data_IF_460196004531
#
_entry.id   IF_460196004531
#
_cell.length_a   1.000
_cell.length_b   1.000
_cell.length_c   1.000
_cell.angle_alpha   90.00
_cell.angle_beta   90.00
_cell.angle_gamma   90.00
#
_symmetry.space_group_name_H-M   'P 1'
#
loop_
_entity.id
_entity.type
_entity.pdbx_description
1 polymer ?
#
# COMPACT_ATOMS: atom_id res chain seq x y z
N UNK A 1 44.45 -53.78 32.07
CA UNK A 1 44.51 -52.46 31.65
C UNK A 1 43.57 -51.91 30.70
N UNK A 2 42.65 -51.09 30.79
CA UNK A 2 41.62 -51.07 29.27
C UNK A 2 41.43 -49.55 29.59
N UNK A 3 41.62 -48.34 28.48
CA UNK A 3 41.50 -47.03 28.47
C UNK A 3 40.04 -46.72 28.08
N UNK A 4 39.43 -45.66 28.57
CA UNK A 4 38.14 -45.37 28.16
C UNK A 4 38.84 -44.45 27.77
N UNK A 5 37.64 -44.67 25.75
CA UNK A 5 37.58 -43.29 24.72
C UNK A 5 37.05 -42.33 25.22
N UNK A 6 37.73 -41.08 25.15
CA UNK A 6 37.12 -39.82 25.04
C UNK A 6 36.24 -39.87 24.04
N UNK A 7 35.20 -40.26 24.63
CA UNK A 7 33.99 -39.38 23.60
C UNK A 7 33.79 -37.59 23.56
N UNK A 8 33.97 -36.65 23.34
CA UNK A 8 34.42 -35.27 22.73
C UNK A 8 32.76 -35.40 23.09
N UNK A 9 31.91 -34.35 23.97
CA UNK A 9 31.02 -34.03 23.70
C UNK A 9 31.42 -32.74 23.02
N UNK A 10 30.66 -32.19 21.75
CA UNK A 10 30.71 -30.94 21.20
C UNK A 10 29.38 -30.26 21.41
N UNK A 11 29.42 -29.52 22.23
CA UNK A 11 28.33 -28.83 22.70
C UNK A 11 28.28 -27.34 21.79
N UNK A 12 28.01 -27.82 20.52
CA UNK A 12 27.30 -26.09 19.54
C UNK A 12 26.93 -25.62 20.56
N UNK A 13 27.01 -24.36 20.78
CA UNK A 13 26.95 -22.92 20.77
C UNK A 13 26.25 -22.71 19.61
N UNK A 14 24.59 -23.07 19.93
CA UNK A 14 23.76 -22.36 18.84
C UNK A 14 23.54 -21.12 19.31
N UNK A 15 24.35 -20.09 18.39
CA UNK A 15 24.13 -18.46 18.84
C UNK A 15 22.58 -18.49 17.75
N UNK A 16 21.75 -18.23 18.76
CA UNK A 16 20.22 -18.23 18.57
C UNK A 16 20.68 -16.68 18.07
N UNK A 17 20.57 -16.51 16.34
CA UNK A 17 20.24 -15.16 16.25
C UNK A 17 18.59 -14.74 16.90
N UNK A 18 18.18 -14.02 17.72
CA UNK A 18 16.95 -13.65 17.66
C UNK A 18 16.62 -12.99 16.54
N UNK A 19 16.07 -13.83 15.63
CA UNK A 19 15.42 -13.23 14.17
C UNK A 19 13.99 -12.14 14.89
N UNK A 20 14.30 -11.18 14.93
CA UNK A 20 13.05 -10.10 15.87
C UNK A 20 12.33 -10.31 14.42
N UNK A 21 11.13 -10.78 14.97
CA UNK A 21 9.63 -10.47 14.15
C UNK A 21 9.52 -9.31 13.32
N UNK A 22 8.96 -9.53 12.14
CA UNK A 22 8.92 -8.10 11.02
C UNK A 22 7.97 -7.99 11.50
N UNK A 23 7.87 -6.43 11.48
CA UNK A 23 6.92 -5.70 12.31
C UNK A 23 5.85 -5.32 10.98
N UNK A 24 4.62 -4.96 10.72
CA UNK A 24 3.52 -4.74 9.81
C UNK A 24 3.61 -3.03 9.74
N UNK A 25 3.21 -2.49 8.87
CA UNK A 25 3.08 -1.13 8.70
C UNK A 25 1.78 -0.42 8.04
N UNK A 26 1.31 0.31 8.49
CA UNK A 26 0.32 1.16 7.61
C UNK A 26 0.80 2.33 6.74
N UNK A 27 -0.14 2.73 5.13
CA UNK A 27 -0.58 3.11 4.48
C UNK A 27 -1.58 3.99 3.98
N UNK A 28 -1.34 4.77 2.81
CA UNK A 28 -2.78 5.51 2.53
C UNK A 28 -2.55 5.38 0.86
N UNK A 29 -3.69 5.83 0.35
CA UNK A 29 -3.87 5.83 -1.19
C UNK A 29 -3.98 7.52 -1.00
N UNK A 30 -3.34 8.44 -2.38
CA UNK A 30 -3.68 9.28 -2.88
C UNK A 30 -3.30 9.70 -4.53
N UNK A 31 -4.59 9.70 -4.88
CA UNK A 31 -4.39 9.92 -6.77
C UNK A 31 -3.81 11.00 -7.01
N UNK A 32 -4.07 12.43 -6.49
CA UNK A 32 -3.79 13.45 -6.95
C UNK A 32 -2.43 14.17 -6.18
N UNK A 33 -1.94 13.91 -5.59
CA UNK A 33 -0.81 14.39 -4.57
C UNK A 33 -0.06 15.14 -5.38
N UNK A 34 0.60 15.22 -6.63
CA UNK A 34 1.08 16.08 -7.51
C UNK A 34 0.93 17.01 -8.30
N UNK A 35 -0.93 17.30 -8.27
CA UNK A 35 -1.95 18.34 -8.17
C UNK A 35 -2.25 19.34 -7.45
N UNK A 36 -1.51 18.55 -5.98
CA UNK A 36 -2.44 19.06 -4.55
C UNK A 36 -1.60 20.82 -4.88
N UNK A 37 -2.06 21.58 -4.52
CA UNK A 37 -1.46 23.37 -4.20
C UNK A 37 0.02 22.53 -2.75
N UNK A 38 0.51 23.37 -2.87
CA UNK A 38 2.44 22.92 -2.07
C UNK A 38 1.85 23.18 -0.47
N UNK A 39 0.80 23.71 -0.08
CA UNK A 39 0.64 24.08 1.57
C UNK A 39 -0.53 22.38 1.97
N UNK A 40 -1.34 22.11 0.52
CA UNK A 40 -2.12 21.02 0.94
C UNK A 40 -1.24 19.78 1.06
N UNK A 41 -0.09 19.34 -0.40
CA UNK A 41 0.95 18.40 0.37
C UNK A 41 1.59 18.57 1.16
N UNK A 42 1.53 19.56 2.20
CA UNK A 42 2.87 19.89 3.29
C UNK A 42 1.73 19.11 4.67
N UNK A 43 0.48 19.55 4.21
CA UNK A 43 -0.60 19.41 5.53
C UNK A 43 -0.93 17.91 5.62
N UNK A 44 -0.76 17.24 3.92
CA UNK A 44 -0.51 16.05 4.27
C UNK A 44 0.39 14.62 4.67
N UNK A 45 1.80 15.31 3.97
CA UNK A 45 2.90 14.69 4.32
C UNK A 45 3.03 14.67 5.80
N UNK A 46 2.99 15.74 6.39
CA UNK A 46 2.97 15.90 8.00
C UNK A 46 2.43 14.70 8.41
N UNK A 47 0.62 15.23 8.29
CA UNK A 47 -0.07 13.89 8.63
C UNK A 47 -0.12 12.74 8.15
N UNK A 48 0.19 12.42 7.38
CA UNK A 48 0.71 10.84 7.21
C UNK A 48 2.08 10.41 7.72
N UNK A 49 2.83 11.57 7.96
CA UNK A 49 4.57 11.09 8.63
C UNK A 49 4.10 10.95 10.47
N UNK A 50 3.38 11.44 10.95
CA UNK A 50 2.79 11.67 12.13
C UNK A 50 1.93 10.90 12.28
N UNK A 51 1.15 9.65 11.77
CA UNK A 51 0.53 8.98 11.82
C UNK A 51 1.28 7.26 11.74
N UNK A 52 3.20 7.50 11.13
CA UNK A 52 3.70 6.74 10.91
C UNK A 52 3.62 5.38 9.98
N UNK A 53 3.03 6.90 8.68
CA UNK A 53 2.90 5.91 7.35
C UNK A 53 4.32 6.45 6.93
N UNK A 54 4.73 5.19 5.91
CA UNK A 54 5.76 5.11 5.67
C UNK A 54 5.96 4.85 3.66
N UNK A 55 4.94 4.82 3.36
CA UNK A 55 4.46 4.45 2.19
C UNK A 55 3.24 5.06 1.60
N UNK A 56 3.38 6.16 0.69
CA UNK A 56 2.46 6.41 0.06
C UNK A 56 1.71 5.77 -1.35
N UNK A 57 0.49 5.35 -1.54
CA UNK A 57 0.05 4.64 -2.85
C UNK A 57 -0.34 5.94 -3.90
N UNK A 58 0.25 5.85 -4.99
CA UNK A 58 -0.40 6.83 -6.35
C UNK A 58 -0.30 6.29 -7.16
N UNK A 59 -1.08 6.59 -8.44
CA UNK A 59 -1.63 6.07 -9.71
C UNK A 59 -1.09 6.99 -10.65
N UNK A 60 -0.15 6.52 -12.09
CA UNK A 60 -0.06 6.82 -13.36
C UNK A 60 -0.74 7.38 -14.49
N UNK A 61 -2.09 7.33 -13.62
CA UNK A 61 -3.56 7.53 -14.80
C UNK A 61 -3.80 8.85 -14.77
N UNK A 62 -3.23 9.49 -15.44
CA UNK A 62 -3.85 11.06 -15.75
C UNK A 62 -2.57 12.35 -15.16
N UNK A 63 -1.63 11.50 -14.79
CA UNK A 63 -0.59 12.81 -14.68
C UNK A 63 1.08 12.69 -15.25
N UNK A 64 1.64 13.49 -15.22
CA UNK A 64 2.55 13.04 -16.34
C UNK A 64 3.88 12.50 -15.56
N UNK A 65 4.94 11.54 -15.60
CA UNK A 65 6.06 11.17 -14.86
C UNK A 65 7.09 11.87 -13.69
N UNK A 66 6.34 13.45 -14.62
CA UNK A 66 7.69 14.64 -14.20
C UNK A 66 7.14 14.58 -12.77
N UNK A 67 5.86 15.06 -12.39
CA UNK A 67 5.23 15.38 -11.65
C UNK A 67 5.09 15.37 -9.90
N UNK A 68 5.80 13.74 -10.43
CA UNK A 68 5.85 12.62 -8.50
C UNK A 68 7.46 12.59 -8.48
N UNK A 69 8.18 13.40 -9.05
CA UNK A 69 9.84 13.48 -8.94
C UNK A 69 10.21 14.47 -7.82
N UNK A 70 9.13 15.58 -7.76
CA UNK A 70 9.75 16.10 -6.29
C UNK A 70 8.95 16.04 -5.31
N UNK A 71 7.85 15.25 -4.84
CA UNK A 71 6.91 15.77 -4.22
C UNK A 71 6.67 14.93 -2.46
N UNK A 72 7.89 13.71 -2.71
CA UNK A 72 8.11 13.03 -1.89
C UNK A 72 9.43 13.06 -1.10
N UNK A 73 10.31 13.24 -1.73
CA UNK A 73 12.12 12.99 -1.20
C UNK A 73 12.37 13.84 -0.10
N UNK A 74 11.31 15.07 0.81
CA UNK A 74 11.79 15.47 1.67
C UNK A 74 10.87 14.76 2.61
N UNK A 75 10.45 14.26 2.62
CA UNK A 75 9.09 13.73 4.11
C UNK A 75 9.34 12.56 5.31
N UNK A 76 10.36 11.97 4.33
CA UNK A 76 10.98 10.43 4.43
C UNK A 76 9.61 9.42 4.50
N UNK A 77 8.77 9.83 3.24
CA UNK A 77 7.35 8.83 2.48
C UNK A 77 8.34 8.15 1.28
N UNK A 78 7.93 6.99 1.42
CA UNK A 78 8.18 6.38 -0.05
C UNK A 78 7.29 5.91 -1.19
N UNK A 79 7.22 5.94 -2.76
CA UNK A 79 5.84 5.69 -3.47
C UNK A 79 5.60 4.39 -3.39
N UNK A 80 4.52 3.83 -3.47
CA UNK A 80 4.18 2.79 -4.16
C UNK A 80 2.90 3.09 -5.46
N UNK A 81 4.32 2.84 -6.21
CA UNK A 81 3.13 3.40 -7.81
C UNK A 81 2.68 2.53 -8.82
N UNK A 82 1.43 2.99 -8.62
CA UNK A 82 0.42 1.79 -9.74
C UNK A 82 0.67 2.38 -11.14
N UNK A 83 0.85 0.84 -11.62
CA UNK A 83 1.81 1.17 -13.49
C UNK A 83 -0.02 0.93 -14.08
N UNK A 84 -1.48 0.66 -13.58
CA UNK A 84 -2.39 0.53 -14.20
C UNK A 84 -3.44 0.72 -13.52
N UNK A 85 -4.66 0.72 -13.67
CA UNK A 85 -6.29 0.57 -13.00
C UNK A 85 -6.90 -0.19 -13.58
N UNK A 86 -7.86 -1.24 -13.08
CA UNK A 86 -8.64 -2.01 -13.38
C UNK A 86 -9.77 -1.45 -13.83
N UNK A 87 -10.21 0.27 -12.79
CA UNK A 87 -11.40 0.63 -13.41
C UNK A 87 -11.08 1.36 -15.14
N UNK A 88 -9.81 1.80 -14.70
CA UNK A 88 -9.75 2.11 -15.89
C UNK A 88 -9.83 1.38 -17.31
N UNK A 89 -9.29 -0.36 -17.11
CA UNK A 89 -9.48 -1.05 -17.68
C UNK A 89 -11.11 -1.26 -18.27
N UNK A 90 -11.85 -1.32 -17.51
CA UNK A 90 -13.26 -1.54 -17.26
C UNK A 90 -13.75 -0.86 -17.85
N UNK A 91 -13.57 0.36 -17.78
CA UNK A 91 -14.46 1.71 -18.10
C UNK A 91 -14.29 1.65 -19.59
N UNK A 92 -13.31 0.91 -20.50
CA UNK A 92 -12.66 1.35 -21.50
C UNK A 92 -12.45 2.44 -21.98
N UNK A 93 -10.95 3.34 -20.78
CA UNK A 93 -10.76 4.47 -21.20
C UNK A 93 -9.79 4.82 -21.59
N UNK A 94 -8.97 3.56 -21.54
CA UNK A 94 -7.42 3.70 -21.98
C UNK A 94 -7.17 2.86 -23.03
N UNK A 95 -5.80 2.51 -23.50
CA UNK A 95 -5.74 2.01 -24.24
C UNK A 95 -5.61 0.26 -24.22
N UNK A 96 -5.71 -0.19 -22.59
CA UNK A 96 -6.06 -1.39 -22.93
C UNK A 96 -7.54 -1.93 -22.48
N UNK A 97 -8.40 -1.29 -22.49
CA UNK A 97 -9.57 -1.59 -22.30
C UNK A 97 -10.05 -1.53 -23.28
N UNK A 98 -9.99 -0.22 -24.47
CA UNK A 98 -10.28 -0.55 -25.49
C UNK A 98 -10.32 -1.72 -26.61
N UNK A 99 -8.98 -1.88 -26.45
CA UNK A 99 -8.94 -3.27 -27.40
C UNK A 99 -8.38 -4.62 -26.89
N UNK A 100 -8.59 -4.59 -25.43
CA UNK A 100 -8.90 -5.64 -24.88
C UNK A 100 -9.79 -6.35 -23.74
N UNK A 101 -10.46 -5.27 -23.27
CA UNK A 101 -11.75 -5.34 -21.93
C UNK A 101 -10.65 -6.30 -20.99
N UNK A 102 -11.61 -6.09 -20.37
CA UNK A 102 -11.09 -7.04 -18.71
C UNK A 102 -11.04 -8.46 -18.87
N UNK A 103 -11.15 -9.11 -20.50
CA UNK A 103 -10.89 -10.77 -20.66
C UNK A 103 -9.46 -10.80 -21.35
N UNK A 104 -9.24 -10.14 -22.73
CA UNK A 104 -8.08 -10.51 -23.32
C UNK A 104 -7.25 -9.32 -22.51
N UNK A 105 -7.32 -8.71 -21.92
CA UNK A 105 -6.03 -8.39 -21.40
C UNK A 105 -5.11 -9.22 -20.39
N UNK A 106 -5.70 -10.42 -19.66
CA UNK A 106 -5.10 -11.30 -18.91
C UNK A 106 -4.52 -11.96 -19.51
N UNK A 107 -5.09 -12.28 -20.88
CA UNK A 107 -5.02 -13.54 -21.46
C UNK A 107 -4.09 -13.23 -23.02
N UNK A 108 -4.25 -12.68 -23.64
CA UNK A 108 -3.58 -12.30 -24.80
C UNK A 108 -2.27 -12.11 -24.46
N UNK A 109 -1.29 -12.73 -25.12
CA UNK A 109 -0.02 -12.64 -25.50
C UNK A 109 0.40 -10.82 -26.09
N UNK A 110 -0.27 -10.45 -26.95
CA UNK A 110 -0.11 -9.32 -27.15
C UNK A 110 0.12 -8.49 -26.48
N UNK A 111 -1.60 -8.52 -25.47
CA UNK A 111 -1.60 -7.21 -24.38
C UNK A 111 -0.48 -7.58 -23.79
N UNK A 112 -0.53 -8.70 -23.39
CA UNK A 112 1.06 -9.37 -21.90
C UNK A 112 2.23 -8.36 -22.85
N UNK A 113 2.56 -8.70 -23.86
CA UNK A 113 3.81 -7.78 -24.54
C UNK A 113 3.27 -6.33 -24.31
N UNK A 114 2.43 -5.42 -24.86
CA UNK A 114 2.81 -4.04 -24.46
C UNK A 114 2.56 -3.85 -23.14
N UNK A 115 1.66 -4.35 -22.47
CA UNK A 115 2.44 -4.17 -21.16
C UNK A 115 3.16 -4.63 -20.33
N UNK A 116 4.31 -5.05 -20.85
CA UNK A 116 5.96 -5.03 -20.20
C UNK A 116 6.43 -4.03 -20.81
N UNK A 117 6.03 -3.87 -21.99
CA UNK A 117 6.50 -2.22 -22.68
C UNK A 117 6.43 -1.14 -21.70
N UNK A 118 5.10 -0.84 -21.23
CA UNK A 118 4.64 -0.13 -20.51
C UNK A 118 5.17 -0.09 -19.04
N UNK A 119 5.76 -1.23 -18.39
CA UNK A 119 6.29 -1.48 -17.02
C UNK A 119 7.99 -1.07 -17.38
N UNK A 120 8.48 -1.33 -19.10
CA UNK A 120 9.77 -0.81 -19.09
C UNK A 120 10.15 0.08 -19.27
N UNK A 121 9.09 0.89 -19.94
CA UNK A 121 9.03 2.56 -20.03
C UNK A 121 8.79 3.44 -18.66
N UNK A 122 8.11 2.90 -17.83
CA UNK A 122 7.69 3.29 -16.35
C UNK A 122 9.44 3.31 -16.02
N UNK A 123 9.81 2.24 -15.58
CA UNK A 123 10.87 2.07 -15.04
C UNK A 123 12.23 2.68 -15.33
N UNK A 124 12.13 2.87 -16.78
CA UNK A 124 13.19 3.35 -17.61
C UNK A 124 13.55 5.23 -17.28
N UNK A 125 12.16 5.98 -16.72
CA UNK A 125 11.87 6.96 -16.47
C UNK A 125 12.89 7.88 -15.91
N UNK A 126 13.39 8.71 -16.20
CA UNK A 126 14.90 8.92 -15.55
C UNK A 126 14.42 10.70 -14.59
N UNK A 127 14.89 10.47 -13.44
CA UNK A 127 14.27 11.80 -12.45
C UNK A 127 15.39 13.04 -13.17
N UNK A 128 14.54 14.14 -13.45
CA UNK A 128 15.32 15.14 -14.21
C UNK A 128 16.48 15.59 -13.25
N UNK A 129 16.44 15.54 -11.97
CA UNK A 129 17.37 16.42 -10.87
C UNK A 129 18.53 15.10 -10.45
N UNK A 130 18.03 14.11 -10.41
CA UNK A 130 19.19 13.42 -10.49
C UNK A 130 19.96 12.09 -11.21
N UNK A 131 19.09 12.45 -12.10
CA UNK A 131 19.78 11.67 -13.35
C UNK A 131 19.06 9.83 -13.15
N UNK A 132 18.69 9.35 -11.99
CA UNK A 132 18.57 7.74 -11.64
C UNK A 132 17.16 7.62 -12.40
N UNK A 133 17.38 6.40 -13.05
CA UNK A 133 15.80 5.86 -13.36
C UNK A 133 15.07 5.40 -11.84
N UNK A 134 14.02 5.98 -12.52
CA UNK A 134 13.25 4.73 -11.46
C UNK A 134 13.26 4.16 -11.06
N UNK A 135 13.99 2.62 -11.83
CA UNK A 135 14.42 1.50 -11.13
C UNK A 135 15.60 1.55 -10.52
N UNK A 136 16.07 2.56 -10.45
CA UNK A 136 17.30 2.81 -9.80
C UNK A 136 17.14 3.78 -8.56
N UNK A 137 16.01 4.05 -8.08
CA UNK A 137 15.22 4.87 -7.42
C UNK A 137 14.54 4.69 -6.03
N UNK A 138 15.31 3.37 -5.22
CA UNK A 138 15.03 2.64 -4.34
C UNK A 138 15.23 3.85 -3.13
N UNK A 139 15.71 4.80 -2.97
CA UNK A 139 15.84 6.05 -1.86
C UNK A 139 14.23 6.71 -1.63
N UNK A 140 13.39 6.97 -2.86
CA UNK A 140 12.13 7.41 -2.52
C UNK A 140 10.99 6.44 -3.23
N UNK A 141 10.77 5.18 -4.20
CA UNK A 141 10.24 4.11 -4.81
C UNK A 141 10.53 3.18 -3.63
N UNK A 142 9.07 2.53 -2.91
CA UNK A 142 8.76 1.68 -2.50
C UNK A 142 9.15 0.00 -3.39
N UNK A 143 8.06 0.10 -3.76
CA UNK A 143 7.67 -0.77 -5.09
C UNK A 143 6.87 -0.59 -6.44
N UNK A 144 6.75 -1.05 -7.58
CA UNK A 144 5.50 -0.88 -8.33
C UNK A 144 4.38 -1.79 -8.56
N UNK A 145 3.27 -1.16 -8.50
CA UNK A 145 2.33 -1.98 -8.54
C UNK A 145 1.87 -2.70 -9.85
N UNK A 146 1.45 -4.17 -10.29
CA UNK A 146 1.02 -3.92 -12.16
C UNK A 146 -0.21 -2.92 -11.86
N UNK A 147 -1.26 -3.03 -11.01
CA UNK A 147 -2.45 -3.18 -11.91
C UNK A 147 -3.28 -2.69 -10.26
N UNK A 148 -4.37 -1.48 -9.80
CA UNK A 148 -4.76 -1.07 -9.26
C UNK A 148 -5.92 -1.76 -9.26
N UNK A 149 -6.38 -2.63 -7.92
CA UNK A 149 -7.69 -3.12 -8.10
C UNK A 149 -7.97 -4.37 -8.98
N UNK A 150 -6.75 -5.09 -8.97
CA UNK A 150 -6.78 -6.48 -9.46
C UNK A 150 -7.69 -7.87 -8.66
N UNK A 151 -8.70 -7.52 -8.94
CA UNK A 151 -10.13 -8.94 -8.44
C UNK A 151 -9.59 -10.17 -8.82
N UNK A 152 -9.45 -10.89 -7.22
CA UNK A 152 -9.44 -11.93 -7.37
C UNK A 152 -9.76 -13.06 -5.82
N UNK A 153 -10.57 -13.63 -5.74
CA UNK A 153 -11.45 -14.19 -4.14
C UNK A 153 -10.74 -15.53 -3.86
N UNK A 154 -9.16 -15.57 -3.01
CA UNK A 154 -8.75 -16.10 -2.55
C UNK A 154 -8.28 -16.32 -1.23
N UNK A 155 -7.83 -17.24 -0.13
CA UNK A 155 -6.84 -17.11 1.23
C UNK A 155 -5.50 -16.55 0.87
N UNK A 156 -5.29 -15.90 0.76
CA UNK A 156 -3.63 -15.30 0.62
C UNK A 156 -2.69 -15.54 1.04
N UNK A 157 -3.09 -15.14 2.51
CA UNK A 157 -1.29 -15.56 3.22
C UNK A 157 -0.41 -16.59 3.01
N UNK A 158 -1.11 -17.73 2.84
CA UNK A 158 -0.37 -18.71 2.73
C UNK A 158 -0.05 -19.16 1.30
N UNK A 159 -0.75 -18.89 0.73
CA UNK A 159 -0.46 -19.00 -1.18
C UNK A 159 0.77 -18.02 -0.96
N UNK A 160 0.48 -17.46 -0.85
CA UNK A 160 1.78 -15.72 -0.97
C UNK A 160 3.13 -16.20 -0.08
N UNK A 161 3.19 -17.02 0.93
CA UNK A 161 4.47 -17.60 1.37
C UNK A 161 4.48 -18.81 1.37
N UNK A 162 3.95 -19.63 0.42
CA UNK A 162 4.18 -20.82 -0.06
C UNK A 162 4.96 -20.60 -1.84
N UNK A 163 4.22 -19.71 -2.48
CA UNK A 163 5.72 -19.28 -2.94
C UNK A 163 6.16 -17.92 -3.22
N UNK A 164 7.24 -17.89 -2.19
CA UNK A 164 8.22 -17.36 -1.86
C UNK A 164 7.75 -15.54 -1.70
N UNK A 165 6.14 -15.15 -2.08
CA UNK A 165 5.48 -13.80 -2.33
C UNK A 165 5.38 -13.17 -1.32
N UNK A 166 5.79 -11.46 -1.26
CA UNK A 166 4.86 -11.02 0.11
C UNK A 166 3.74 -10.91 -0.34
N UNK A 167 2.86 -9.85 0.76
CA UNK A 167 1.96 -9.86 0.59
C UNK A 167 1.16 -8.67 1.21
N UNK A 168 0.41 -7.42 0.51
CA UNK A 168 0.00 -6.73 1.00
C UNK A 168 -1.31 -6.34 1.12
N UNK A 169 -2.49 -5.82 2.02
CA UNK A 169 -3.46 -5.62 2.08
C UNK A 169 -3.80 -3.94 1.25
N UNK A 170 -4.44 -3.94 0.04
CA UNK A 170 -4.80 -3.20 -0.96
C UNK A 170 -6.24 -3.16 -1.80
N UNK A 171 -7.06 -2.63 -1.26
CA UNK A 171 -7.19 -1.21 -0.10
C UNK A 171 -8.56 -1.56 0.29
N UNK A 172 -8.68 -0.74 1.58
CA UNK A 172 -10.03 -0.78 2.16
C UNK A 172 -10.26 0.36 3.42
N UNK A 173 -11.71 0.63 3.41
CA UNK A 173 -11.78 1.75 4.00
C UNK A 173 -13.81 1.21 4.74
N UNK A 174 -13.88 2.30 5.67
CA UNK A 174 -14.74 2.37 6.72
C UNK A 174 -16.08 3.26 6.15
N UNK A 175 -17.07 2.86 5.64
CA UNK A 175 -18.29 3.53 5.25
C UNK A 175 -18.35 4.87 6.01
N UNK A 176 -18.87 5.34 5.25
CA UNK A 176 -19.68 6.70 6.08
C UNK A 176 -21.11 6.66 6.64
N UNK A 177 -22.03 5.65 5.62
CA UNK A 177 -23.14 5.57 5.53
C UNK A 177 -23.23 4.52 6.11
N UNK A 178 -24.59 3.81 6.79
CA UNK A 178 -25.32 2.64 6.93
C UNK A 178 -25.91 1.96 5.72
N UNK A 179 -24.95 1.96 4.42
CA UNK A 179 -25.25 1.54 3.78
C UNK A 179 -25.13 -0.05 3.51
N UNK A 180 -26.02 -1.13 2.79
CA UNK A 180 -25.79 -2.76 2.57
C UNK A 180 -24.62 -3.20 2.33
N UNK A 181 -24.22 -3.94 2.98
CA UNK A 181 -22.40 -4.76 2.82
C UNK A 181 -21.40 -3.92 2.71
N UNK A 182 -21.31 -2.81 3.36
CA UNK A 182 -20.25 -1.81 3.53
C UNK A 182 -19.60 -1.34 2.14
N UNK A 183 -20.86 -1.61 1.15
CA UNK A 183 -20.54 -0.72 -0.12
C UNK A 183 -20.50 0.65 -0.44
N UNK A 184 -21.12 1.56 1.09
CA UNK A 184 -21.26 2.83 1.08
C UNK A 184 -21.91 3.53 -0.36
N UNK A 185 -23.06 2.75 -1.44
CA UNK A 185 -23.58 3.42 -1.71
C UNK A 185 -25.11 4.17 -1.19
N UNK A 186 -25.19 5.29 -0.97
CA UNK A 186 -26.33 5.51 0.28
C UNK A 186 -26.46 5.54 1.16
N UNK A 187 -27.72 5.12 1.86
CA UNK A 187 -27.68 4.82 3.62
C UNK A 187 -27.96 6.11 4.22
N UNK A 188 -27.58 6.67 4.96
CA UNK A 188 -27.64 7.63 5.98
C UNK A 188 -26.25 7.95 6.90
N UNK A 189 -25.84 8.82 7.02
CA UNK A 189 -24.65 8.79 7.64
C UNK A 189 -24.22 8.25 9.51
N UNK A 190 -23.61 7.52 9.21
CA UNK A 190 -23.33 6.68 10.72
C UNK A 190 -22.69 7.72 11.37
N UNK A 191 -22.83 7.57 13.68
CA UNK A 191 -21.72 8.36 14.08
C UNK A 191 -20.73 8.31 14.46
N UNK A 192 -19.57 8.99 14.39
CA UNK A 192 -18.13 8.82 14.37
C UNK A 192 -17.69 7.63 15.08
N UNK A 193 -18.30 7.56 16.34
CA UNK A 193 -17.47 6.78 17.40
C UNK A 193 -18.08 5.39 16.63
N UNK A 194 -19.27 5.13 15.39
CA UNK A 194 -19.27 4.12 15.15
C UNK A 194 -18.22 3.33 14.02
N UNK A 195 -17.58 4.86 13.14
CA UNK A 195 -16.89 4.19 11.98
C UNK A 195 -15.44 4.44 13.31
N UNK A 196 -15.09 5.20 14.03
CA UNK A 196 -13.47 5.06 14.79
C UNK A 196 -13.85 3.25 15.48
N UNK A 197 -14.79 2.76 15.65
CA UNK A 197 -14.58 1.06 16.18
C UNK A 197 -14.52 0.41 15.05
N UNK A 198 -15.49 0.82 14.05
CA UNK A 198 -14.51 0.22 12.48
C UNK A 198 -13.36 0.14 12.14
N UNK A 199 -12.88 1.15 11.85
CA UNK A 199 -11.28 1.29 11.68
C UNK A 199 -10.50 0.42 12.71
N UNK A 200 -10.38 0.57 14.09
CA UNK A 200 -9.57 -0.08 14.85
C UNK A 200 -10.20 -1.70 14.81
N UNK A 201 -11.11 -1.89 14.26
CA UNK A 201 -11.42 -3.32 14.65
C UNK A 201 -11.21 -3.79 13.17
N UNK A 202 -11.15 -3.38 12.25
CA UNK A 202 -10.65 -4.03 11.05
C UNK A 202 -9.41 -3.88 10.99
N UNK A 203 -8.53 -2.82 11.13
CA UNK A 203 -6.81 -2.60 11.03
C UNK A 203 -6.31 -3.80 12.14
N UNK A 204 -6.73 -4.00 13.11
CA UNK A 204 -6.37 -5.09 14.28
C UNK A 204 -6.70 -5.99 13.87
N UNK A 205 -7.88 -6.66 12.79
CA UNK A 205 -8.22 -8.53 11.96
C UNK A 205 -6.79 -8.45 11.15
N UNK A 206 -6.78 -7.46 10.31
CA UNK A 206 -5.09 -7.29 9.41
C UNK A 206 -3.84 -7.77 9.73
N UNK A 207 -4.03 -6.52 10.96
CA UNK A 207 -2.61 -7.06 11.56
C UNK A 207 -2.66 -8.43 12.23
N UNK A 208 -3.39 -8.83 12.75
CA UNK A 208 -3.69 -10.15 13.21
C UNK A 208 -3.48 -10.99 12.12
N UNK A 209 -3.67 -10.92 11.09
CA UNK A 209 -3.50 -12.09 10.11
C UNK A 209 -1.82 -11.62 9.80
N UNK A 210 -1.19 -10.72 9.93
CA UNK A 210 -0.10 -10.77 9.75
C UNK A 210 0.18 -9.71 8.45
N UNK A 211 -0.71 -9.18 8.21
CA UNK A 211 -0.71 -8.46 6.82
C UNK A 211 -0.58 -6.95 6.87
N UNK A 212 0.22 -5.86 6.62
CA UNK A 212 0.78 -4.65 6.29
C UNK A 212 -0.69 -4.14 5.13
N UNK A 213 -0.97 -2.86 5.06
CA UNK A 213 -2.34 -2.48 4.34
C UNK A 213 -2.18 -1.07 4.27
N UNK A 214 -3.29 -1.07 3.58
CA UNK A 214 -3.00 0.54 2.56
C UNK A 214 -4.51 0.87 3.06
N UNK A 215 -4.94 2.31 3.68
CA UNK A 215 -6.70 2.84 3.61
C UNK A 215 -6.86 3.75 2.66
N UNK A 216 -7.91 3.99 2.26
CA UNK A 216 -8.20 4.32 1.08
C UNK A 216 -9.35 5.30 2.05
N UNK A 217 -9.40 7.09 1.88
CA UNK A 217 -8.69 7.45 1.69
C UNK A 217 -8.04 8.45 2.58
N UNK A 218 -6.70 9.01 2.49
CA UNK A 218 -6.54 10.13 3.73
C UNK A 218 -6.52 11.45 3.02
N UNK A 219 -7.21 11.87 3.21
CA UNK A 219 -7.32 13.81 2.24
C UNK A 219 -6.60 14.95 3.46
N UNK A 220 -5.88 15.49 2.45
CA UNK A 220 -5.36 16.57 3.50
C UNK A 220 -6.38 17.44 4.17
N UNK A 221 -7.49 17.54 3.79
CA UNK A 221 -9.08 18.42 4.29
C UNK A 221 -9.69 18.08 4.89
N UNK A 222 -11.06 18.49 5.28
CA UNK A 222 -11.71 17.69 5.91
C UNK A 222 -12.79 16.69 4.74
N UNK A 223 -13.35 15.92 4.74
CA UNK A 223 -13.75 15.09 3.97
C UNK A 223 -15.21 15.84 3.59
N UNK A 224 -15.38 15.87 2.15
CA UNK A 224 -16.81 16.14 1.76
C UNK A 224 -17.80 15.39 1.61
N UNK A 225 -17.43 14.37 2.31
CA UNK A 225 -18.37 13.29 2.12
C UNK A 225 -19.09 12.84 0.81
N UNK A 226 -18.53 12.60 -0.82
CA UNK A 226 -18.78 12.76 -2.03
C UNK A 226 -18.82 11.10 -2.42
N UNK A 227 -19.71 11.04 -2.92
CA UNK A 227 -19.76 9.44 -3.05
C UNK A 227 -20.09 8.32 -2.60
N UNK A 228 -18.77 7.27 -2.60
CA UNK A 228 -18.96 5.93 -1.60
C UNK A 228 -18.12 6.38 -0.54
N UNK A 229 -17.70 7.64 -0.47
CA UNK A 229 -17.53 7.91 1.17
C UNK A 229 -17.11 6.90 2.32
N UNK A 230 -15.62 6.89 2.03
CA UNK A 230 -14.57 6.01 2.35
C UNK A 230 -13.51 6.91 3.68
N UNK A 231 -13.59 8.31 3.29
CA UNK A 231 -12.84 8.93 3.54
C UNK A 231 -12.14 9.47 4.79
N UNK A 232 -11.34 10.14 4.79
CA UNK A 232 -10.91 10.34 6.43
C UNK A 232 -9.86 11.96 6.08
N UNK A 233 -10.51 13.00 6.57
CA UNK A 233 -9.65 13.91 6.34
C UNK A 233 -8.34 13.77 7.98
N UNK A 234 -7.49 14.63 7.30
CA UNK A 234 -6.03 14.91 8.36
C UNK A 234 -6.77 16.29 9.49
N UNK A 235 -6.47 15.56 10.89
CA UNK A 235 -7.59 16.24 12.15
C UNK A 235 -9.09 16.57 11.63
N UNK A 236 -9.72 15.42 11.24
CA UNK A 236 -11.11 15.74 10.72
C UNK A 236 -11.78 14.34 11.58
N UNK A 237 -12.65 14.38 11.60
CA UNK A 237 -13.88 13.06 12.03
C UNK A 237 -12.57 11.85 11.58
N UNK A 238 -12.75 10.86 12.52
CA UNK A 238 -12.14 9.35 12.38
C UNK A 238 -10.53 9.40 12.48
N UNK A 239 -9.90 10.47 12.07
CA UNK A 239 -8.39 10.91 11.95
C UNK A 239 -7.75 10.06 13.11
N UNK A 240 -7.99 11.15 14.54
CA UNK A 240 -7.11 10.24 15.34
C UNK A 240 -7.67 8.57 15.62
N UNK A 241 -8.64 8.10 15.41
CA UNK A 241 -9.00 6.51 15.13
C UNK A 241 -7.91 5.61 14.53
N UNK A 242 -7.96 6.64 13.15
CA UNK A 242 -6.89 5.67 11.98
C UNK A 242 -5.35 5.80 12.51
N UNK A 243 -5.25 7.03 13.00
CA UNK A 243 -3.69 7.23 13.64
C UNK A 243 -3.49 6.01 14.72
N UNK A 244 -4.20 6.08 15.53
CA UNK A 244 -3.81 5.25 16.45
C UNK A 244 -3.74 3.76 16.26
N UNK A 245 -4.78 3.25 14.73
CA UNK A 245 -4.96 1.83 14.30
C UNK A 245 -3.64 1.78 13.36
N UNK A 246 -3.14 2.69 13.02
CA UNK A 246 -1.43 3.34 12.12
C UNK A 246 -0.32 2.98 12.85
N UNK A 247 -0.35 4.12 14.08
CA UNK A 247 0.87 3.58 14.95
C UNK A 247 0.55 1.91 15.84
N UNK A 248 -0.50 1.23 16.04
CA UNK A 248 -0.60 -0.17 16.53
C UNK A 248 0.03 -1.34 15.33
N UNK A 249 -0.42 -0.89 14.06
CA UNK A 249 0.03 -1.45 12.83
C UNK A 249 1.47 -1.91 12.86
N UNK A 250 1.78 -0.35 13.24
CA UNK A 250 3.67 -0.33 13.29
C UNK A 250 4.45 -1.14 14.29
N UNK A 251 3.77 -1.55 15.27
CA UNK A 251 3.89 -2.54 16.51
C UNK A 251 3.66 -3.92 15.83
N UNK A 252 2.44 -4.34 15.90
CA UNK A 252 2.21 -5.68 15.29
C UNK A 252 3.34 -6.38 14.77
N UNK A 253 3.06 -7.90 14.38
CA UNK A 253 4.02 -8.67 13.76
C UNK A 253 3.58 -8.74 12.72
N UNK A 254 4.23 -8.64 11.44
CA UNK A 254 3.80 -9.47 9.95
C UNK A 254 4.69 -10.72 9.66
N UNK A 255 3.97 -11.17 8.54
CA UNK A 255 3.99 -12.85 8.15
C UNK A 255 5.46 -12.39 6.89
N UNK A 256 5.11 -10.86 6.66
CA UNK A 256 6.23 -10.48 5.19
C UNK A 256 7.50 -9.69 5.60
N UNK A 257 8.33 -9.89 5.97
CA UNK A 257 9.43 -8.65 6.36
C UNK A 257 9.41 -7.55 5.30
N UNK A 258 9.07 -6.46 5.18
CA UNK A 258 9.01 -5.30 4.45
C UNK A 258 10.38 -4.24 4.73
N UNK A 259 10.71 -4.62 6.21
CA UNK A 259 11.86 -3.74 7.09
C UNK A 259 12.79 -3.19 6.36
N UNK A 260 13.82 -4.20 5.39
CA UNK A 260 14.59 -3.94 4.31
C UNK A 260 14.02 -2.45 3.17
N UNK A 261 12.80 -2.62 2.94
CA UNK A 261 12.09 -1.88 1.87
C UNK A 261 11.81 -0.26 2.23
N UNK A 262 11.37 -0.27 3.97
CA UNK A 262 10.75 1.12 4.37
C UNK A 262 12.01 1.85 5.00
N UNK A 263 11.36 3.29 5.16
CA UNK A 263 12.36 4.49 5.39
C UNK A 263 12.21 4.22 7.40
#
# INVERSE_FOLDING_TARGET
MKFPSLTSLMLGLFSGATANAAKSFSTSNLYHVAGLADGQQTTLLNGLQSAGVKVLRVWLDGTSLDDWDDTVLNYGIKLLISIHSHNALENNSDFYGKWYGTGDFYTSSKAISQFKDRIAHVLAHKHPKTGKTWAQSSDYIFAFEAQNEAMHPQPFVDKAKKAGKKLIMQEWGVCYTDAENNNCDGGSPVPASTRDGNIKKWAANIDAAGIPWFYWQILPNADPHQGWDYEVGISDANWDALKAAALASGKAESAFDFGPYLL
#
